data_IF_063937462071
#
_entry.id   IF_063937462071
#
_cell.length_a   1.000
_cell.length_b   1.000
_cell.length_c   1.000
_cell.angle_alpha   90.00
_cell.angle_beta   90.00
_cell.angle_gamma   90.00
#
_symmetry.space_group_name_H-M   'P 1'
#
loop_
_entity.id
_entity.type
_entity.pdbx_description
1 polymer ?
#
# COMPACT_ATOMS: atom_id res chain seq x y z
N UNK A 1 -3.21 61.96 36.13
CA UNK A 1 -3.79 62.09 34.84
C UNK A 1 -3.61 60.64 34.36
N UNK A 2 -4.91 59.85 33.89
CA UNK A 2 -4.48 58.50 33.72
C UNK A 2 -4.43 58.36 31.92
N UNK A 3 -3.83 57.39 31.46
CA UNK A 3 -3.31 57.18 30.29
C UNK A 3 -4.39 56.68 29.42
N UNK A 4 -4.37 57.20 28.62
CA UNK A 4 -6.11 56.60 27.49
C UNK A 4 -5.90 55.14 27.24
N UNK A 5 -7.22 54.31 27.47
CA UNK A 5 -7.35 52.96 26.68
C UNK A 5 -7.28 52.76 25.47
N UNK A 6 -6.02 51.47 25.46
CA UNK A 6 -5.44 51.24 24.35
C UNK A 6 -6.49 50.45 23.46
N UNK A 7 -6.07 51.23 22.26
CA UNK A 7 -7.50 50.64 21.34
C UNK A 7 -7.01 48.85 20.98
N UNK A 8 -7.47 48.07 20.62
CA UNK A 8 -7.51 46.94 20.57
C UNK A 8 -7.33 46.89 18.89
N UNK A 9 -5.82 45.96 18.31
CA UNK A 9 -5.21 45.93 17.25
C UNK A 9 -6.50 45.13 16.56
N UNK A 10 -6.54 46.45 14.94
CA UNK A 10 -7.49 46.04 14.13
C UNK A 10 -7.05 44.50 13.44
N UNK A 11 -8.16 44.15 12.61
CA UNK A 11 -8.59 43.22 12.14
C UNK A 11 -6.99 42.87 10.83
N UNK A 12 -6.98 43.87 10.22
CA UNK A 12 -5.56 43.95 9.38
C UNK A 12 -4.35 43.45 9.88
N UNK A 13 -3.94 44.35 11.15
CA UNK A 13 -2.79 44.01 11.83
C UNK A 13 -2.31 42.88 12.65
N UNK A 14 -4.02 42.02 13.53
CA UNK A 14 -3.66 40.83 13.65
C UNK A 14 -3.33 39.93 12.68
N UNK A 15 -3.94 40.11 11.41
CA UNK A 15 -3.42 39.06 10.07
C UNK A 15 -1.99 39.49 9.68
N UNK A 16 -1.47 40.40 9.44
CA UNK A 16 0.13 40.85 9.36
C UNK A 16 0.57 40.56 10.55
N UNK A 17 0.37 40.38 11.69
CA UNK A 17 1.48 39.57 12.40
C UNK A 17 1.02 37.71 13.09
N UNK A 18 0.13 37.63 12.47
CA UNK A 18 0.63 36.35 12.34
C UNK A 18 0.90 35.67 10.97
N UNK A 19 1.13 36.52 9.71
CA UNK A 19 1.78 35.97 8.36
C UNK A 19 3.24 36.11 8.80
N UNK A 20 3.79 37.18 9.20
CA UNK A 20 4.83 37.33 9.90
C UNK A 20 5.85 36.71 10.76
N UNK A 21 4.87 36.16 11.40
CA UNK A 21 5.32 35.34 12.13
C UNK A 21 6.00 33.76 12.17
N UNK A 22 7.35 33.65 12.73
CA UNK A 22 8.22 32.77 11.90
C UNK A 22 7.68 31.08 12.49
N UNK A 23 7.03 31.16 13.73
CA UNK A 23 6.19 30.04 14.00
C UNK A 23 5.25 29.51 13.05
N UNK A 24 4.46 30.95 12.19
CA UNK A 24 3.87 29.81 11.11
C UNK A 24 4.26 28.76 10.41
N UNK A 25 5.51 30.20 9.82
CA UNK A 25 6.12 29.26 9.07
C UNK A 25 6.60 27.87 9.00
N UNK A 26 7.62 27.44 10.16
CA UNK A 26 7.95 26.42 10.73
C UNK A 26 6.71 24.97 10.85
N UNK A 27 5.29 25.62 11.27
CA UNK A 27 4.46 24.77 11.39
C UNK A 27 3.78 24.96 10.12
N UNK A 28 3.79 25.27 9.24
CA UNK A 28 3.59 25.01 7.99
C UNK A 28 4.46 24.07 7.05
N UNK A 29 5.79 24.48 7.24
CA UNK A 29 6.92 23.05 6.88
C UNK A 29 6.66 21.87 7.36
N UNK A 30 6.60 22.06 8.40
CA UNK A 30 6.45 20.39 9.06
C UNK A 30 5.10 20.05 8.72
N UNK A 31 3.90 20.47 8.52
CA UNK A 31 2.48 20.13 7.82
C UNK A 31 2.76 19.53 6.49
N UNK A 32 3.38 20.27 5.78
CA UNK A 32 3.68 19.65 4.21
C UNK A 32 4.91 18.90 4.22
N UNK A 33 5.88 18.40 4.96
CA UNK A 33 7.10 17.66 5.07
C UNK A 33 6.12 16.04 5.87
N UNK A 34 5.38 16.05 6.51
CA UNK A 34 4.70 15.00 7.64
C UNK A 34 3.47 14.68 5.92
N UNK A 35 2.83 15.87 5.63
CA UNK A 35 1.72 14.95 4.70
C UNK A 35 2.66 14.56 3.50
N UNK A 36 3.50 15.16 2.91
CA UNK A 36 4.61 14.48 1.67
C UNK A 36 5.09 12.96 1.90
N UNK A 37 5.25 12.97 3.28
CA UNK A 37 5.69 11.55 3.83
C UNK A 37 4.45 10.26 4.26
N UNK A 38 3.52 11.08 3.87
CA UNK A 38 2.70 9.92 3.83
C UNK A 38 1.78 9.57 1.95
N UNK A 39 1.92 11.13 1.80
CA UNK A 39 1.12 10.38 0.33
C UNK A 39 2.13 10.56 -0.48
N UNK A 40 3.52 11.09 -0.86
CA UNK A 40 4.42 10.57 -1.77
C UNK A 40 4.32 9.02 -1.80
N UNK A 41 4.48 8.39 -0.85
CA UNK A 41 4.56 7.00 -1.02
C UNK A 41 3.09 6.44 -1.84
N UNK A 42 1.82 6.74 -0.86
CA UNK A 42 0.86 5.87 -1.58
C UNK A 42 0.92 5.88 -3.15
N UNK A 43 0.92 7.61 -3.53
CA UNK A 43 0.61 8.23 -4.89
C UNK A 43 2.04 7.09 -5.84
N UNK A 44 2.94 6.87 -5.24
CA UNK A 44 4.35 6.17 -5.96
C UNK A 44 3.74 4.84 -5.73
N UNK A 45 3.52 4.47 -4.89
CA UNK A 45 2.77 2.82 -4.79
C UNK A 45 1.53 2.63 -6.02
N UNK A 46 0.60 3.40 -6.03
CA UNK A 46 -0.42 3.39 -7.17
C UNK A 46 0.31 3.77 -8.74
N UNK A 47 1.03 4.56 -8.46
CA UNK A 47 1.69 4.38 -9.94
C UNK A 47 2.81 2.85 -10.44
N UNK A 48 3.42 2.69 -9.49
CA UNK A 48 4.16 1.37 -9.69
C UNK A 48 3.30 0.38 -9.91
N UNK A 49 1.78 0.28 -9.02
CA UNK A 49 0.94 -0.80 -9.71
C UNK A 49 0.42 -0.81 -10.95
N UNK A 50 0.41 0.90 -11.01
CA UNK A 50 -0.60 0.77 -12.47
C UNK A 50 0.41 0.99 -13.57
N UNK A 51 1.62 1.42 -13.93
CA UNK A 51 2.74 1.18 -14.38
C UNK A 51 3.19 -0.07 -14.75
N UNK A 52 3.30 -0.97 -13.75
CA UNK A 52 3.83 -2.44 -13.74
C UNK A 52 3.06 -3.18 -14.64
N UNK A 53 3.63 -3.20 -15.89
CA UNK A 53 2.38 -4.11 -16.93
C UNK A 53 2.35 -5.22 -16.49
N UNK A 54 1.15 -6.10 -17.14
CA UNK A 54 1.10 -7.39 -17.21
C UNK A 54 1.70 -7.61 -18.24
N UNK A 55 3.27 -7.16 -19.14
CA UNK A 55 3.16 -7.74 -20.19
C UNK A 55 4.44 -8.46 -19.78
N UNK A 56 3.72 -10.09 -19.13
CA UNK A 56 4.50 -11.05 -19.22
C UNK A 56 5.15 -10.90 -20.72
N UNK A 57 6.11 -10.47 -21.31
CA UNK A 57 6.85 -11.06 -22.34
C UNK A 57 6.82 -12.37 -22.60
N UNK A 58 6.49 -12.57 -23.66
CA UNK A 58 6.19 -14.07 -23.72
C UNK A 58 5.15 -14.86 -23.81
N UNK A 59 3.95 -14.62 -23.61
CA UNK A 59 2.84 -15.27 -23.33
C UNK A 59 2.90 -16.36 -21.63
N UNK A 60 3.85 -15.79 -20.87
CA UNK A 60 4.02 -16.47 -19.94
C UNK A 60 2.85 -15.92 -18.32
N UNK A 61 1.77 -17.05 -18.37
CA UNK A 61 1.01 -15.82 -17.45
C UNK A 61 2.53 -15.84 -15.42
N UNK A 62 1.68 -14.88 -15.24
CA UNK A 62 2.39 -14.50 -14.19
C UNK A 62 1.89 -15.13 -12.53
N UNK A 63 2.37 -15.82 -11.88
CA UNK A 63 1.55 -16.67 -10.38
C UNK A 63 1.42 -15.30 -9.44
N UNK A 64 0.24 -15.17 -8.84
CA UNK A 64 0.25 -14.36 -8.23
C UNK A 64 0.33 -14.45 -6.78
N UNK A 65 -0.48 -15.86 -6.78
CA UNK A 65 -1.00 -16.18 -5.22
C UNK A 65 -0.49 -18.02 -5.36
N UNK A 66 0.13 -18.52 -4.21
CA UNK A 66 0.03 -20.04 -4.39
C UNK A 66 -1.63 -20.36 -3.01
N UNK A 67 -2.59 -21.15 -3.79
CA UNK A 67 -3.20 -21.37 -3.01
C UNK A 67 -3.35 -22.80 -1.87
N UNK A 68 -2.94 -23.51 -2.56
CA UNK A 68 -2.14 -24.83 -2.27
C UNK A 68 -0.83 -25.41 -2.53
N UNK A 69 -0.16 -26.56 -2.08
CA UNK A 69 0.81 -27.04 -3.12
C UNK A 69 0.37 -27.68 -4.39
N UNK A 70 -0.60 -27.65 -5.06
CA UNK A 70 -0.87 -27.66 -6.37
C UNK A 70 -1.66 -26.98 -6.72
N UNK A 71 -1.77 -26.17 -6.24
CA UNK A 71 -2.75 -24.92 -7.04
C UNK A 71 -2.91 -23.53 -7.12
N UNK A 72 -2.61 -22.88 -8.17
CA UNK A 72 -1.64 -21.53 -8.22
C UNK A 72 -3.04 -20.39 -9.01
N UNK A 73 -2.81 -19.43 -8.22
CA UNK A 73 -3.71 -18.19 -8.89
C UNK A 73 -2.99 -17.64 -9.95
N UNK A 74 -3.10 -17.53 -11.13
CA UNK A 74 -2.27 -17.00 -11.92
C UNK A 74 -2.82 -15.47 -12.61
N UNK A 75 -2.52 -14.53 -13.09
CA UNK A 75 -2.63 -13.31 -14.23
C UNK A 75 -2.34 -13.62 -15.76
N UNK A 76 -2.60 -14.23 -16.65
CA UNK A 76 -2.64 -14.46 -18.28
C UNK A 76 -2.84 -13.03 -18.60
N UNK A 77 -2.34 -12.48 -19.43
CA UNK A 77 -2.26 -10.57 -20.22
C UNK A 77 -3.39 -11.02 -20.55
N UNK A 78 -3.84 -12.14 -21.86
CA UNK A 78 -4.96 -12.41 -22.81
C UNK A 78 -6.17 -12.34 -22.00
N UNK A 79 -6.09 -13.24 -20.73
CA UNK A 79 -7.27 -14.20 -20.64
C UNK A 79 -7.35 -13.76 -18.99
N UNK A 80 -6.78 -12.44 -18.07
CA UNK A 80 -6.91 -12.15 -17.13
C UNK A 80 -6.33 -12.97 -15.97
N UNK A 81 -7.36 -13.32 -14.50
CA UNK A 81 -7.08 -14.12 -13.07
C UNK A 81 -7.64 -15.09 -13.55
N UNK A 82 -6.87 -16.41 -13.45
CA UNK A 82 -6.95 -17.57 -13.74
C UNK A 82 -6.67 -18.60 -12.84
N UNK A 83 -7.13 -19.46 -12.53
CA UNK A 83 -7.14 -20.78 -11.71
C UNK A 83 -6.33 -21.73 -12.27
N UNK A 84 -5.06 -21.93 -12.11
CA UNK A 84 -4.14 -23.35 -12.23
C UNK A 84 -3.99 -24.69 -11.45
N UNK A 85 -4.08 -25.82 -11.49
CA UNK A 85 -3.78 -27.05 -10.98
C UNK A 85 -2.66 -27.17 -11.93
N UNK A 86 -1.37 -27.81 -10.99
CA UNK A 86 -0.06 -28.46 -11.29
C UNK A 86 -0.80 -29.92 -11.93
N UNK A 87 -0.87 -30.18 -13.02
CA UNK A 87 -1.18 -32.07 -13.36
C UNK A 87 0.40 -32.82 -12.66
N UNK A 88 0.20 -33.80 -12.19
CA UNK A 88 0.87 -34.47 -11.62
C UNK A 88 1.53 -34.73 -10.61
N UNK A 89 1.35 -33.66 -9.70
CA UNK A 89 1.13 -33.60 -8.77
C UNK A 89 0.04 -33.24 -8.00
N UNK A 90 -0.29 -34.09 -6.66
CA UNK A 90 -1.28 -34.14 -5.48
C UNK A 90 -0.78 -33.29 -4.29
N UNK A 91 -1.49 -32.61 -3.67
CA UNK A 91 -0.59 -32.17 -2.24
C UNK A 91 -1.94 -32.27 -1.19
N UNK A 92 -1.28 -32.26 -0.36
CA UNK A 92 -2.45 -31.97 1.14
C UNK A 92 -3.41 -30.82 0.58
N UNK A 93 -4.74 -31.12 1.50
CA UNK A 93 -5.51 -30.30 1.19
C UNK A 93 -5.19 -28.94 2.51
N UNK A 94 -5.06 -27.36 2.15
CA UNK A 94 -4.85 -26.73 3.08
C UNK A 94 -5.97 -26.26 3.65
N UNK A 95 -6.76 -26.11 2.86
CA UNK A 95 -8.83 -25.58 3.24
C UNK A 95 -9.20 -26.79 4.09
N UNK A 96 -9.01 -28.12 3.71
CA UNK A 96 -10.24 -28.60 4.56
C UNK A 96 -9.04 -30.02 5.19
N UNK A 97 -7.94 -29.58 6.16
CA UNK A 97 -7.08 -30.36 6.75
C UNK A 97 -8.12 -31.51 7.49
N UNK A 98 -7.89 -33.03 7.20
CA UNK A 98 -8.30 -33.74 8.15
C UNK A 98 -7.76 -34.20 9.48
N UNK A 99 -6.49 -33.69 9.13
CA UNK A 99 -5.76 -33.81 10.46
C UNK A 99 -4.20 -32.52 10.66
N UNK A 100 -4.38 -32.32 12.05
CA UNK A 100 -2.90 -31.14 11.83
C UNK A 100 -1.85 -31.50 10.99
N UNK A 101 -0.99 -33.12 11.14
CA UNK A 101 0.07 -33.70 10.38
C UNK A 101 -0.62 -32.88 8.82
N UNK A 102 -1.61 -33.05 8.54
CA UNK A 102 -1.82 -32.83 7.16
C UNK A 102 -1.52 -31.32 6.57
N UNK A 103 -2.15 -30.48 7.93
CA UNK A 103 -2.27 -28.95 7.67
C UNK A 103 -0.52 -28.35 7.41
N UNK A 104 0.35 -29.19 8.32
CA UNK A 104 1.78 -29.09 8.49
C UNK A 104 2.29 -29.01 7.53
N UNK A 105 1.94 -30.37 6.34
CA UNK A 105 2.66 -30.97 5.26
C UNK A 105 2.17 -29.82 4.13
N UNK A 106 0.93 -29.43 3.81
CA UNK A 106 0.35 -28.16 3.30
C UNK A 106 1.36 -27.04 3.38
N UNK A 107 0.93 -26.92 4.35
CA UNK A 107 1.96 -25.33 4.74
C UNK A 107 3.20 -25.13 4.30
N UNK A 108 4.67 -26.58 4.41
CA UNK A 108 6.18 -26.62 3.57
C UNK A 108 5.29 -26.91 2.80
N UNK A 109 4.44 -27.67 1.87
CA UNK A 109 4.33 -27.42 0.22
C UNK A 109 4.13 -25.95 -0.45
N UNK A 110 3.13 -25.77 0.19
CA UNK A 110 2.85 -24.35 -0.11
C UNK A 110 4.45 -23.39 0.37
N UNK A 111 4.85 -23.48 0.28
CA UNK A 111 6.77 -22.63 1.31
C UNK A 111 7.48 -23.11 0.37
N UNK A 112 7.47 -24.08 -0.22
CA UNK A 112 8.43 -24.31 -1.57
C UNK A 112 7.87 -23.88 -3.07
N UNK A 113 7.29 -23.37 -2.68
CA UNK A 113 6.42 -22.90 -4.51
C UNK A 113 6.34 -21.34 -4.36
N UNK A 114 6.69 -20.72 -2.93
CA UNK A 114 7.01 -19.24 -2.72
C UNK A 114 7.94 -18.27 -3.11
#
# INVERSE_FOLDING_TARGET
>A
MGLPPRRPPGLVTRLLRRVLNPTFYLKAVIGLALFGLFILPAIADLANAAMKPVQAADGSCRILRVVDGDTVTLMCGEEGMESARLVGFDTPEKFSPRCLAEFVAAERAAWALR
#
